data_IF_358320617365
#
_entry.id   IF_358320617365
#
_cell.length_a   1.000
_cell.length_b   1.000
_cell.length_c   1.000
_cell.angle_alpha   90.00
_cell.angle_beta   90.00
_cell.angle_gamma   90.00
#
_symmetry.space_group_name_H-M   'P 1'
#
loop_
_entity.id
_entity.type
_entity.pdbx_description
1 polymer ?
#
# COMPACT_ATOMS: atom_id res chain seq x y z
N UNK A 1 -39.35 10.54 -41.91
CA UNK A 1 -37.54 10.48 -41.82
C UNK A 1 -37.33 9.14 -42.87
N UNK A 2 -36.11 9.34 -43.49
CA UNK A 2 -36.13 7.80 -43.88
C UNK A 2 -35.45 6.73 -43.69
N UNK A 3 -35.82 5.56 -43.46
CA UNK A 3 -35.88 4.03 -42.63
C UNK A 3 -33.66 4.38 -42.57
N UNK A 4 -33.08 4.60 -43.72
CA UNK A 4 -31.50 4.18 -43.80
C UNK A 4 -30.92 5.82 -42.82
N UNK A 5 -31.78 6.39 -42.38
CA UNK A 5 -30.78 7.95 -41.63
C UNK A 5 -30.73 7.24 -40.26
N UNK A 6 -31.63 6.40 -39.91
CA UNK A 6 -32.04 5.33 -38.17
C UNK A 6 -30.64 4.60 -38.37
N UNK A 7 -30.48 3.54 -39.39
CA UNK A 7 -29.38 2.69 -39.91
C UNK A 7 -28.55 3.13 -39.73
N UNK A 8 -27.84 4.37 -40.39
CA UNK A 8 -26.37 4.92 -40.16
C UNK A 8 -26.34 5.55 -38.26
N UNK A 9 -27.24 6.19 -38.16
CA UNK A 9 -27.11 6.25 -36.65
C UNK A 9 -26.65 5.43 -36.09
N UNK A 10 -28.28 4.82 -35.75
CA UNK A 10 -27.50 2.92 -35.12
C UNK A 10 -26.08 2.48 -35.30
N UNK A 11 -25.81 2.34 -36.77
CA UNK A 11 -24.66 1.38 -37.27
C UNK A 11 -23.19 2.39 -35.72
N UNK A 12 -23.22 3.82 -36.63
CA UNK A 12 -22.47 4.53 -35.97
C UNK A 12 -22.71 4.72 -34.03
N UNK A 13 -23.34 4.73 -33.88
CA UNK A 13 -23.38 4.47 -32.12
C UNK A 13 -22.67 3.17 -31.86
N UNK A 14 -23.18 2.14 -32.41
CA UNK A 14 -22.50 0.92 -32.10
C UNK A 14 -20.98 0.75 -32.61
N UNK A 15 -20.42 1.45 -33.38
CA UNK A 15 -18.99 2.44 -33.86
C UNK A 15 -17.87 2.37 -32.22
N UNK A 16 -18.83 3.51 -32.13
CA UNK A 16 -18.51 4.71 -30.85
C UNK A 16 -18.53 4.04 -29.54
N UNK A 17 -19.40 2.60 -29.21
CA UNK A 17 -19.36 1.87 -28.09
C UNK A 17 -18.09 0.88 -28.07
N UNK A 18 -18.46 0.32 -29.42
CA UNK A 18 -17.23 -0.60 -29.79
C UNK A 18 -15.89 -0.58 -29.50
N UNK A 19 -15.38 0.67 -29.96
CA UNK A 19 -14.25 1.65 -29.57
C UNK A 19 -14.19 2.07 -28.53
N UNK A 20 -14.56 2.55 -27.57
CA UNK A 20 -14.72 2.57 -25.77
C UNK A 20 -14.70 1.50 -25.14
N UNK A 21 -15.27 0.62 -25.27
CA UNK A 21 -15.36 -0.98 -25.15
C UNK A 21 -13.73 -1.84 -25.26
N UNK A 22 -13.35 -1.64 -26.56
CA UNK A 22 -11.88 -2.14 -26.94
C UNK A 22 -10.83 -1.12 -25.96
N UNK A 23 -11.38 -0.14 -26.01
CA UNK A 23 -10.05 1.29 -24.97
C UNK A 23 -10.38 0.55 -23.43
N UNK A 24 -10.72 0.17 -23.19
CA UNK A 24 -11.15 -0.17 -21.34
C UNK A 24 -10.95 -1.34 -21.27
N UNK A 25 -10.67 -2.29 -22.19
CA UNK A 25 -10.26 -3.99 -22.11
C UNK A 25 -8.93 -3.58 -22.45
N UNK A 26 -7.94 -2.92 -22.93
CA UNK A 26 -6.91 -2.70 -23.67
C UNK A 26 -6.34 -1.96 -22.35
N UNK A 27 -6.25 -0.80 -21.97
CA UNK A 27 -6.22 0.34 -20.74
C UNK A 27 -6.88 0.17 -19.36
N UNK A 28 -7.70 -0.57 -19.21
CA UNK A 28 -8.38 -1.05 -17.63
C UNK A 28 -9.41 -0.14 -18.17
N UNK A 29 -10.47 -0.09 -16.73
CA UNK A 29 -11.33 1.00 -16.55
C UNK A 29 -11.39 2.15 -15.64
N UNK A 30 -11.63 2.98 -15.56
CA UNK A 30 -11.51 4.49 -14.39
C UNK A 30 -11.20 3.64 -13.08
N UNK A 31 -12.39 2.51 -12.80
CA UNK A 31 -12.48 2.09 -11.60
C UNK A 31 -11.36 1.71 -10.80
N UNK A 32 -10.84 0.88 -11.52
CA UNK A 32 -9.65 -0.14 -11.45
C UNK A 32 -8.58 0.87 -11.56
N UNK A 33 -8.53 1.38 -12.27
CA UNK A 33 -6.93 3.05 -11.85
C UNK A 33 -7.57 4.21 -10.39
N UNK A 34 -8.84 4.21 -10.41
CA UNK A 34 -8.92 4.44 -8.64
C UNK A 34 -8.55 3.29 -7.42
N UNK A 35 -9.05 2.21 -7.86
CA UNK A 35 -8.63 1.17 -6.89
C UNK A 35 -6.94 0.89 -6.58
N UNK A 36 -6.17 1.17 -8.12
CA UNK A 36 -5.04 0.95 -7.86
C UNK A 36 -4.44 2.07 -6.83
N UNK A 37 -4.41 3.47 -7.19
CA UNK A 37 -4.20 4.40 -6.61
C UNK A 37 -4.26 3.76 -4.99
N UNK A 38 -5.38 3.92 -4.84
CA UNK A 38 -5.85 3.90 -3.26
C UNK A 38 -5.00 2.72 -2.60
N UNK A 39 -4.88 1.13 -3.08
CA UNK A 39 -3.79 0.61 -3.19
C UNK A 39 -2.49 0.94 -2.97
N UNK A 40 -1.87 2.06 -3.59
CA UNK A 40 -0.47 2.48 -3.86
C UNK A 40 -0.22 3.10 -2.71
N UNK A 41 -1.36 4.24 -2.21
CA UNK A 41 -1.90 4.66 -1.50
C UNK A 41 -1.50 4.00 0.47
N UNK A 42 -2.21 2.89 0.11
CA UNK A 42 -1.96 2.27 1.79
C UNK A 42 -0.83 1.30 1.63
N UNK A 43 0.30 1.30 0.91
CA UNK A 43 1.10 0.43 0.37
C UNK A 43 2.34 1.45 0.93
N UNK A 44 2.20 3.22 0.95
CA UNK A 44 2.95 4.26 1.53
C UNK A 44 3.10 4.58 2.43
N UNK A 45 1.39 4.55 2.91
CA UNK A 45 1.14 4.40 4.81
C UNK A 45 1.74 3.70 5.55
N UNK A 46 2.22 2.28 5.16
CA UNK A 46 2.44 1.28 5.41
C UNK A 46 3.88 1.22 5.40
N UNK A 47 4.63 1.58 4.75
CA UNK A 47 5.62 1.72 4.39
C UNK A 47 6.45 2.74 5.58
N UNK A 48 5.37 3.90 5.34
CA UNK A 48 5.93 5.04 6.10
C UNK A 48 6.00 4.15 7.74
N UNK A 49 5.25 3.58 8.23
CA UNK A 49 4.88 3.48 9.68
C UNK A 49 5.93 2.60 10.04
N UNK A 50 5.98 1.40 9.36
CA UNK A 50 7.61 0.41 9.49
C UNK A 50 8.67 1.69 9.65
N UNK A 51 8.91 2.43 8.18
CA UNK A 51 10.30 3.13 8.67
C UNK A 51 9.91 3.88 10.57
N UNK A 52 8.75 4.63 10.43
CA UNK A 52 8.94 5.34 12.08
C UNK A 52 8.94 4.18 13.05
N UNK A 53 8.37 3.22 13.01
CA UNK A 53 8.42 1.99 13.68
C UNK A 53 9.87 1.39 13.78
N UNK A 54 10.98 1.28 13.20
CA UNK A 54 11.96 1.13 13.39
C UNK A 54 12.72 2.19 13.41
N UNK A 55 12.56 3.36 13.14
CA UNK A 55 13.09 4.56 14.19
C UNK A 55 13.23 4.83 15.27
N UNK A 56 11.59 4.07 15.90
CA UNK A 56 11.41 4.86 17.51
C UNK A 56 12.43 3.13 18.09
N UNK A 57 12.07 2.01 17.10
CA UNK A 57 12.74 1.00 17.99
C UNK A 57 14.69 0.98 18.39
N UNK A 58 14.95 1.88 17.17
CA UNK A 58 16.33 2.02 17.30
C UNK A 58 17.05 3.36 18.03
N UNK A 59 16.04 4.19 18.85
CA UNK A 59 16.06 5.28 19.86
C UNK A 59 15.75 4.76 20.88
N UNK A 60 14.39 3.69 21.45
CA UNK A 60 14.14 3.04 22.64
C UNK A 60 14.35 1.70 23.18
N UNK A 61 15.06 0.83 21.82
CA UNK A 61 14.93 -0.04 22.23
C UNK A 61 13.81 -1.39 22.51
N UNK A 62 13.15 -0.85 21.90
CA UNK A 62 11.64 -1.48 22.05
C UNK A 62 10.65 -1.03 20.84
N UNK A 63 9.39 -1.52 20.71
CA UNK A 63 8.53 -1.96 19.79
C UNK A 63 7.85 -0.38 20.06
N UNK A 64 7.00 0.20 19.63
CA UNK A 64 6.26 1.41 20.07
C UNK A 64 4.71 0.58 20.39
N UNK A 65 4.20 0.68 21.70
CA UNK A 65 2.64 0.02 22.15
C UNK A 65 1.63 -0.12 21.66
N UNK A 66 1.20 1.41 20.54
CA UNK A 66 0.28 1.21 19.85
C UNK A 66 0.84 2.69 18.74
N UNK A 67 0.53 2.99 16.98
CA UNK A 67 0.55 3.95 16.27
C UNK A 67 -0.07 5.07 16.79
N UNK A 68 -0.69 5.47 17.75
CA UNK A 68 -0.41 6.63 18.21
C UNK A 68 0.69 6.80 19.30
N UNK A 69 1.90 6.34 19.69
CA UNK A 69 2.84 6.19 20.86
C UNK A 69 3.67 6.84 19.35
N UNK A 70 3.64 6.53 18.55
CA UNK A 70 4.91 7.14 17.09
C UNK A 70 3.94 8.65 16.68
N UNK A 71 2.53 8.84 16.56
CA UNK A 71 1.83 10.30 16.31
C UNK A 71 2.59 11.26 17.54
N UNK A 72 2.04 10.92 18.70
CA UNK A 72 2.51 11.94 19.77
C UNK A 72 4.49 11.96 20.02
N UNK A 73 5.31 11.13 19.38
CA UNK A 73 6.55 11.21 18.89
C UNK A 73 6.84 12.08 18.10
N UNK A 74 5.85 12.11 16.73
CA UNK A 74 6.06 13.27 16.33
C UNK A 74 6.82 12.17 14.91
N UNK A 75 6.28 11.21 14.81
CA UNK A 75 7.51 10.51 13.72
C UNK A 75 6.90 9.87 12.60
N UNK A 76 5.57 10.48 12.42
CA UNK A 76 4.61 10.11 11.27
C UNK A 76 4.58 11.53 10.30
N UNK A 77 5.33 11.02 9.65
CA UNK A 77 5.21 12.75 8.18
C UNK A 77 3.92 12.22 7.73
N UNK A 78 2.68 13.52 8.03
CA UNK A 78 1.54 13.76 7.82
C UNK A 78 0.28 13.48 8.66
N UNK A 79 1.07 13.28 9.77
CA UNK A 79 0.55 12.56 11.23
C UNK A 79 -0.71 11.74 11.24
N UNK A 80 -2.04 12.29 11.28
CA UNK A 80 -3.18 11.39 11.50
C UNK A 80 -3.37 10.67 10.26
N UNK A 81 -3.79 11.12 9.27
CA UNK A 81 -4.16 10.61 7.83
C UNK A 81 -2.67 9.02 7.52
N UNK A 82 -1.93 9.36 7.69
CA UNK A 82 -0.83 7.90 7.70
C UNK A 82 -1.74 7.01 8.55
N UNK A 83 -2.03 7.04 9.60
CA UNK A 83 -2.68 5.80 10.39
C UNK A 83 -4.02 4.82 9.85
N UNK A 84 -4.62 6.04 9.06
CA UNK A 84 -5.57 5.46 8.49
C UNK A 84 -5.64 5.29 6.62
N UNK A 85 -7.00 4.22 6.64
CA UNK A 85 -6.93 3.60 4.85
C UNK A 85 -7.74 4.88 4.18
N UNK A 86 -6.85 5.25 3.62
CA UNK A 86 -7.17 6.71 2.42
C UNK A 86 -8.81 6.50 1.51
N UNK A 87 -9.51 5.75 1.32
CA UNK A 87 -10.79 5.01 1.46
C UNK A 87 -11.97 5.12 2.41
N UNK A 88 -11.44 4.17 3.05
CA UNK A 88 -12.51 3.58 4.37
C UNK A 88 -12.17 4.52 5.64
N UNK A 89 -11.64 5.14 5.88
CA UNK A 89 -10.99 6.29 6.70
C UNK A 89 -10.56 5.14 8.23
N UNK A 90 -10.76 3.79 8.33
CA UNK A 90 -10.34 3.17 9.47
C UNK A 90 -8.69 3.16 9.44
N UNK A 91 -8.42 2.98 10.85
CA UNK A 91 -7.06 2.94 11.33
C UNK A 91 -6.71 1.49 11.12
N UNK A 92 -5.09 1.64 10.20
CA UNK A 92 -4.54 -0.15 10.52
C UNK A 92 -4.35 -0.86 11.30
N UNK A 93 -4.48 -1.78 11.13
CA UNK A 93 -4.47 -2.85 12.76
C UNK A 93 -2.93 -2.86 12.70
N UNK A 94 -2.55 -2.77 13.70
CA UNK A 94 -1.08 -2.95 14.09
C UNK A 94 -1.08 -3.59 15.52
N UNK A 95 -0.25 -4.79 15.65
CA UNK A 95 0.21 -5.43 16.55
C UNK A 95 1.77 -5.63 16.88
N UNK A 96 1.91 -6.07 18.08
CA UNK A 96 3.01 -6.67 18.49
C UNK A 96 2.77 -8.78 18.26
N UNK A 97 3.80 -9.28 17.53
CA UNK A 97 3.93 -10.57 17.28
C UNK A 97 4.70 -11.17 18.51
N UNK A 98 6.04 -10.24 18.89
CA UNK A 98 6.80 -10.72 19.43
C UNK A 98 7.95 -9.76 20.06
N UNK A 99 8.97 -9.72 20.45
CA UNK A 99 9.83 -8.84 21.35
C UNK A 99 10.65 -8.03 20.16
N UNK A 100 10.73 -8.26 18.87
CA UNK A 100 11.32 -7.50 17.77
C UNK A 100 10.13 -7.42 16.80
N UNK A 101 9.02 -8.16 16.81
CA UNK A 101 8.36 -8.71 15.50
C UNK A 101 6.84 -8.29 15.92
N UNK A 102 6.75 -7.10 14.79
CA UNK A 102 5.00 -7.02 14.49
C UNK A 102 4.30 -7.08 13.71
N UNK A 103 3.07 -7.28 13.35
CA UNK A 103 1.75 -7.70 12.21
C UNK A 103 1.77 -5.65 11.93
N UNK A 104 1.42 -5.49 10.80
CA UNK A 104 0.53 -4.51 10.21
C UNK A 104 -0.09 -5.02 9.01
N UNK A 105 -1.19 -4.58 8.97
CA UNK A 105 -2.14 -4.82 7.95
C UNK A 105 -3.25 -4.11 7.17
N UNK A 106 -3.57 -4.19 6.26
CA UNK A 106 -4.84 -3.14 5.40
C UNK A 106 -5.20 -4.64 4.83
N UNK A 107 -6.54 -3.49 4.07
CA UNK A 107 -7.18 -4.56 2.83
C UNK A 107 -7.03 -3.65 1.59
N UNK A 108 -6.81 -4.48 0.59
CA UNK A 108 -6.27 -3.83 -0.56
C UNK A 108 -7.50 -4.83 -1.40
N UNK A 109 -7.78 -4.04 -2.46
CA UNK A 109 -8.78 -3.98 -3.36
C UNK A 109 -8.29 -5.24 -4.59
N UNK A 110 -7.18 -5.16 -4.52
CA UNK A 110 -5.86 -5.41 -5.89
C UNK A 110 -4.85 -6.37 -5.24
N UNK A 111 -4.30 -7.28 -6.40
CA UNK A 111 -3.51 -8.09 -5.94
C UNK A 111 -2.55 -7.36 -6.01
N UNK A 112 -1.12 -7.29 -5.68
CA UNK A 112 0.13 -6.98 -5.75
C UNK A 112 0.77 -6.98 -7.43
N UNK A 113 0.16 -8.14 -7.87
CA UNK A 113 -0.22 -8.98 -9.13
C UNK A 113 -0.54 -8.28 -9.98
N UNK A 114 -1.23 -7.53 -9.44
CA UNK A 114 -2.77 -7.28 -10.69
C UNK A 114 -2.03 -5.38 -11.42
N UNK A 115 -0.70 -5.35 -10.53
CA UNK A 115 -0.18 -4.03 -10.71
C UNK A 115 0.98 -4.11 -11.98
N UNK A 116 0.42 -4.22 -13.56
CA UNK A 116 1.35 -4.46 -14.60
C UNK A 116 2.07 -2.96 -14.22
N UNK A 117 3.24 -3.74 -14.60
CA UNK A 117 4.24 -2.25 -14.85
C UNK A 117 5.34 -1.54 -13.94
N UNK A 118 4.20 -1.68 -12.68
CA UNK A 118 5.35 -0.92 -11.03
C UNK A 118 5.53 -2.01 -10.26
N UNK A 119 6.99 -2.11 -10.50
CA UNK A 119 7.42 -2.73 -9.35
C UNK A 119 7.31 -2.15 -7.95
N UNK A 120 6.82 -2.59 -6.82
CA UNK A 120 6.38 -1.83 -5.76
C UNK A 120 7.77 -1.93 -4.90
N UNK A 121 8.55 -0.94 -4.87
CA UNK A 121 10.10 -1.18 -4.92
C UNK A 121 10.15 -1.83 -2.79
N UNK A 122 10.64 -2.46 -3.06
CA UNK A 122 10.93 -3.01 -1.50
C UNK A 122 11.23 -1.97 -0.80
N UNK A 123 11.32 -1.84 0.37
CA UNK A 123 12.22 -1.05 1.67
C UNK A 123 12.94 -1.60 2.21
N UNK A 124 14.24 -1.42 2.09
CA UNK A 124 14.96 -2.17 3.43
C UNK A 124 14.90 -1.50 4.58
N UNK A 125 15.06 -2.84 5.84
CA UNK A 125 14.26 -2.74 7.10
C UNK A 125 15.92 -3.57 7.40
N UNK A 126 16.78 -3.46 8.09
CA UNK A 126 17.88 -4.16 8.84
C UNK A 126 19.08 -3.38 9.58
N UNK A 127 20.18 -3.92 9.82
CA UNK A 127 21.04 -2.60 10.09
C UNK A 127 21.68 -3.07 8.70
N UNK A 128 22.47 -2.10 8.44
CA UNK A 128 23.02 -1.97 7.06
C UNK A 128 21.86 -1.88 5.49
N UNK A 129 20.90 -1.85 6.21
CA UNK A 129 19.87 -1.84 5.38
C UNK A 129 19.63 -3.14 4.44
N UNK A 130 20.01 -4.05 5.18
CA UNK A 130 19.98 -5.78 4.43
C UNK A 130 18.59 -6.43 4.06
N UNK A 131 18.11 -6.33 5.35
CA UNK A 131 16.39 -7.00 5.13
C UNK A 131 15.74 -5.95 3.95
N UNK A 132 14.83 -6.74 4.17
CA UNK A 132 13.64 -5.98 3.22
C UNK A 132 11.91 -6.63 3.35
N UNK A 133 11.37 -5.68 3.36
CA UNK A 133 9.93 -6.06 3.16
C UNK A 133 9.40 -6.47 2.31
N UNK A 134 8.75 -7.62 1.92
CA UNK A 134 8.37 -7.50 0.38
C UNK A 134 6.57 -7.31 0.53
N UNK A 135 6.16 -6.31 -0.10
CA UNK A 135 5.17 -6.25 -0.12
C UNK A 135 4.31 -6.56 -1.24
N UNK A 136 4.28 -8.23 -1.20
CA UNK A 136 3.49 -9.15 -2.26
C UNK A 136 2.47 -9.49 -1.71
N UNK A 137 1.09 -8.95 -1.44
CA UNK A 137 -0.41 -9.06 -0.85
C UNK A 137 -1.33 -9.58 -1.89
N UNK A 138 -2.19 -10.73 -1.28
CA UNK A 138 -3.56 -10.74 -2.47
C UNK A 138 -4.15 -9.77 -2.10
N UNK A 139 -5.65 -10.01 -3.18
CA UNK A 139 -6.48 -8.92 -2.55
C UNK A 139 -7.43 -9.08 -1.66
N UNK A 140 -7.98 -8.64 -0.80
CA UNK A 140 -8.26 -8.43 0.73
C UNK A 140 -7.62 -7.75 1.81
N UNK A 141 -7.90 -8.66 3.07
CA UNK A 141 -7.52 -8.11 4.15
C UNK A 141 -5.95 -8.97 4.07
N UNK A 142 -5.09 -8.38 4.07
CA UNK A 142 -3.48 -8.92 4.67
C UNK A 142 -2.26 -8.44 5.51
N UNK A 143 -1.58 -9.24 6.50
CA UNK A 143 -0.93 -8.74 7.34
C UNK A 143 0.89 -8.83 6.78
N UNK A 144 1.22 -8.19 7.01
CA UNK A 144 2.42 -8.07 6.72
C UNK A 144 3.77 -8.93 8.07
N UNK A 145 4.24 -9.79 8.68
CA UNK A 145 4.55 -9.75 9.47
C UNK A 145 5.92 -9.23 9.18
N UNK A 146 6.46 -7.79 10.42
CA UNK A 146 7.90 -7.88 10.23
C UNK A 146 8.80 -7.58 11.13
N UNK A 147 10.49 -7.90 10.93
CA UNK A 147 10.72 -8.09 12.44
C UNK A 147 11.93 -6.45 12.23
N UNK A 148 11.87 -5.93 13.52
CA UNK A 148 12.94 -4.90 13.31
C UNK A 148 14.27 -5.23 13.99
N UNK A 149 15.18 -4.15 13.39
CA UNK A 149 16.42 -4.66 13.46
C UNK A 149 17.61 -3.76 14.05
N UNK A 150 18.39 -3.78 14.97
CA UNK A 150 19.30 -2.77 15.53
C UNK A 150 20.01 -2.26 14.49
N UNK A 151 20.25 -1.02 14.11
CA UNK A 151 21.07 -0.42 13.48
C UNK A 151 22.31 -0.18 14.17
N UNK A 152 23.34 -1.11 13.80
CA UNK A 152 25.06 -0.99 14.39
C UNK A 152 24.76 -0.13 16.04
N UNK A 153 25.05 -0.64 17.14
CA UNK A 153 26.28 -0.74 17.74
C UNK A 153 26.89 -1.49 17.04
N UNK A 154 28.25 -1.36 16.94
CA UNK A 154 29.74 -2.15 16.33
C UNK A 154 29.52 -3.21 17.66
N UNK A 155 29.77 -4.54 18.08
CA UNK A 155 30.19 -4.95 18.97
C UNK A 155 31.55 -4.58 19.53
N UNK A 156 31.14 -3.56 20.56
CA UNK A 156 32.14 -3.57 21.43
C UNK A 156 32.44 -4.79 22.11
N UNK A 157 33.09 -5.91 21.56
CA UNK A 157 33.27 -7.09 21.98
C UNK A 157 34.83 -7.05 23.17
N UNK A 158 34.46 -7.39 24.64
CA UNK A 158 35.36 -7.11 25.34
C UNK A 158 36.82 -7.98 25.27
#
# INVERSE_FOLDING_TARGET
MAPYQRLISWTGAALVLGALGLGFVVAGSPQRARDFRADEERLQNLQQIVSSIQSYYDDKGSLPATLETLLAAGRLFGGEAVRHDPITKEAYDYRIAGAKTFELCATFVLSSKDGRGRELRAIPVGPGKTGFVNWDHPAGRHCFSIEVSESGKPNREQ
#
